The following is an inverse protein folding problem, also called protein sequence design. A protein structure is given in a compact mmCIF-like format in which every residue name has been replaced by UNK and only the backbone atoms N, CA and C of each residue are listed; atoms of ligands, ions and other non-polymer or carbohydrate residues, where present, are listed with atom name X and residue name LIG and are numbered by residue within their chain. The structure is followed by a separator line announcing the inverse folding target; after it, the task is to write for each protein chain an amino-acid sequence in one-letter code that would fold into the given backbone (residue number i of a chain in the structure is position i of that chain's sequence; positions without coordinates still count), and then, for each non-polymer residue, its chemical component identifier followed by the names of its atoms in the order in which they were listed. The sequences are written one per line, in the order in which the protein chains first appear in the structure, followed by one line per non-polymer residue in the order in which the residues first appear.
data_IF_864150780529
#
_entry.id   IF_864150780529
#
_cell.length_a   1.000
_cell.length_b   1.000
_cell.length_c   1.000
_cell.angle_alpha   90.00
_cell.angle_beta   90.00
_cell.angle_gamma   90.00
#
_symmetry.space_group_name_H-M   'P 1'
#
loop_
_entity.id
_entity.type
_entity.pdbx_description
1 polymer ?
#
# COMPACT_ATOMS: atom_id res chain seq x y z
N UNK A 1 17.54 3.03 15.76
CA UNK A 1 16.27 3.20 14.58
C UNK A 1 16.81 2.86 13.49
N UNK A 2 15.73 1.81 12.77
CA UNK A 2 15.67 1.37 11.89
C UNK A 2 16.40 1.59 10.37
N UNK A 3 17.26 1.05 9.60
CA UNK A 3 17.60 2.36 8.21
C UNK A 3 16.69 2.13 7.32
N UNK A 4 16.45 2.34 5.78
CA UNK A 4 15.49 2.16 5.04
C UNK A 4 15.30 0.97 4.41
N UNK A 5 16.34 0.24 4.59
CA UNK A 5 16.77 -1.12 3.96
C UNK A 5 16.06 -1.95 5.29
N UNK A 6 16.11 -1.92 6.04
CA UNK A 6 15.41 -2.73 7.51
C UNK A 6 13.89 -2.12 7.29
N UNK A 7 13.16 -0.99 7.23
CA UNK A 7 12.00 -0.79 6.88
C UNK A 7 11.16 -1.94 5.67
N UNK A 8 11.96 -1.58 4.81
CA UNK A 8 11.61 -2.48 3.73
C UNK A 8 11.62 -3.64 3.24
N UNK A 9 12.85 -4.56 3.90
CA UNK A 9 13.13 -5.66 4.66
C UNK A 9 11.72 -6.34 5.83
N UNK A 10 11.38 -5.17 6.77
CA UNK A 10 10.01 -5.60 7.39
C UNK A 10 8.78 -5.23 6.88
N UNK A 11 8.90 -4.58 5.66
CA UNK A 11 7.43 -4.36 5.12
C UNK A 11 7.38 -5.61 4.01
N UNK A 12 8.54 -6.32 3.89
CA UNK A 12 8.58 -7.54 2.84
C UNK A 12 8.30 -9.25 3.61
N UNK A 13 8.82 -8.90 4.87
CA UNK A 13 8.28 -9.93 5.65
C UNK A 13 7.40 -10.00 6.61
N UNK A 14 6.10 -8.64 6.47
CA UNK A 14 5.39 -8.72 7.65
C UNK A 14 3.95 -9.71 7.18
N UNK A 15 3.70 -10.38 7.86
CA UNK A 15 2.12 -11.33 7.31
C UNK A 15 1.39 -11.28 8.31
N UNK A 16 0.08 -11.24 8.31
CA UNK A 16 -0.61 -11.34 9.02
C UNK A 16 -1.24 -9.89 10.19
N UNK A 17 -0.79 -8.69 9.01
CA UNK A 17 -1.31 -7.44 9.80
C UNK A 17 -2.15 -6.52 8.68
N UNK A 18 -2.99 -6.36 8.72
CA UNK A 18 -3.77 -5.90 7.99
C UNK A 18 -3.27 -4.66 6.98
N UNK A 19 -3.06 -4.71 5.76
CA UNK A 19 -2.31 -3.58 4.86
C UNK A 19 -2.53 -2.39 5.10
N UNK A 20 -3.85 -2.09 5.20
CA UNK A 20 -3.80 -0.59 5.76
C UNK A 20 -2.85 0.35 7.17
N UNK A 21 -3.20 -0.79 7.75
CA UNK A 21 -1.66 -0.73 9.30
C UNK A 21 -0.65 -0.74 8.74
N UNK A 22 -0.16 -1.17 8.19
CA UNK A 22 1.33 -1.05 7.17
C UNK A 22 1.18 0.26 6.84
N UNK A 23 0.43 0.30 5.82
CA UNK A 23 0.61 1.88 4.94
C UNK A 23 0.45 3.05 5.79
N UNK A 24 -0.54 2.55 7.21
CA UNK A 24 -0.22 4.19 8.15
C UNK A 24 1.25 3.97 8.70
N UNK A 25 1.56 2.95 9.18
CA UNK A 25 2.61 3.31 9.55
C UNK A 25 4.04 3.29 8.82
N UNK A 26 4.15 3.01 7.68
CA UNK A 26 5.21 3.80 6.78
C UNK A 26 5.09 5.02 6.30
N UNK A 27 3.83 5.78 6.10
CA UNK A 27 3.39 7.04 5.85
C UNK A 27 3.89 7.59 6.56
N UNK A 28 3.82 7.52 8.55
CA UNK A 28 4.27 7.82 9.61
C UNK A 28 5.76 8.04 9.96
N UNK A 29 6.25 6.97 9.70
CA UNK A 29 7.89 6.91 9.04
C UNK A 29 8.69 7.82 8.08
N UNK A 30 7.61 7.64 6.96
CA UNK A 30 8.20 9.09 5.64
C UNK A 30 7.90 10.32 6.37
N UNK A 31 7.11 10.25 6.86
CA UNK A 31 6.96 11.96 8.34
C UNK A 31 8.39 11.95 8.60
N UNK A 32 8.54 11.15 9.77
CA UNK A 32 9.60 11.35 10.73
C UNK A 32 10.67 11.10 9.65
N UNK A 33 10.98 10.46 8.71
CA UNK A 33 12.53 10.39 7.98
C UNK A 33 12.39 12.00 7.06
N UNK A 34 11.33 12.80 6.77
CA UNK A 34 11.51 14.09 6.11
C UNK A 34 11.88 15.09 7.69
N UNK A 35 10.91 15.16 7.95
CA UNK A 35 11.06 15.86 9.49
C UNK A 35 12.47 15.77 10.05
N UNK A 36 13.28 14.84 10.14
CA UNK A 36 14.54 14.10 10.49
C UNK A 36 15.70 14.96 9.52
N UNK A 37 15.48 15.35 7.91
CA UNK A 37 16.23 15.16 7.24
C UNK A 37 16.36 16.93 6.63
N UNK A 38 15.29 17.28 6.79
CA UNK A 38 14.81 18.80 6.12
C UNK A 38 14.50 19.44 7.68
N UNK A 39 13.99 19.13 8.66
CA UNK A 39 13.79 20.07 9.84
C UNK A 39 12.39 20.62 9.47
N UNK A 40 11.27 20.15 8.88
CA UNK A 40 10.04 20.77 7.88
C UNK A 40 9.17 19.25 7.94
N UNK A 41 7.86 20.10 7.88
CA UNK A 41 6.66 19.22 7.56
C UNK A 41 6.26 18.93 5.94
N UNK A 42 6.64 18.38 5.14
CA UNK A 42 6.08 18.44 3.75
C UNK A 42 5.82 17.51 3.33
N UNK A 43 4.27 17.38 2.79
CA UNK A 43 3.18 16.43 1.94
C UNK A 43 4.12 16.02 1.08
N UNK A 44 4.62 16.87 0.21
CA UNK A 44 4.97 16.16 -1.22
C UNK A 44 5.99 15.59 -0.60
N UNK A 45 7.28 16.06 -0.34
CA UNK A 45 8.90 15.43 0.04
C UNK A 45 8.18 13.42 1.04
N UNK A 46 7.24 13.84 1.79
CA UNK A 46 6.73 12.80 2.78
C UNK A 46 6.28 11.28 1.32
N UNK A 47 5.79 12.30 0.71
CA UNK A 47 4.89 10.88 -0.19
C UNK A 47 6.08 11.15 -1.51
N UNK A 48 7.07 11.65 -1.83
CA UNK A 48 8.20 11.05 -2.16
C UNK A 48 9.27 10.39 -1.82
N UNK A 49 9.06 10.46 -0.13
CA UNK A 49 9.85 9.25 0.31
C UNK A 49 9.03 7.91 0.61
N UNK A 50 7.82 8.48 1.04
CA UNK A 50 6.91 6.92 0.65
C UNK A 50 7.14 6.12 -0.54
N UNK A 51 7.19 7.02 -1.66
CA UNK A 51 7.12 6.49 -3.31
C UNK A 51 8.10 4.77 -3.43
N UNK A 52 8.96 5.03 -2.14
CA UNK A 52 9.78 3.61 -1.90
C UNK A 52 9.25 2.54 -1.64
N UNK A 53 7.93 2.74 -0.79
CA UNK A 53 7.47 1.70 -0.34
C UNK A 53 5.92 1.29 -1.01
N UNK A 54 5.72 2.01 -2.01
CA UNK A 54 4.41 1.47 -2.92
C UNK A 54 4.52 -0.21 -3.19
N UNK A 55 5.66 -0.43 -3.91
CA UNK A 55 6.15 -1.83 -4.52
C UNK A 55 5.68 -3.04 -3.71
N UNK A 56 5.93 -2.26 -1.92
CA UNK A 56 5.78 -3.56 -1.47
C UNK A 56 4.47 -3.72 -0.69
N UNK A 57 3.29 -2.84 -0.58
CA UNK A 57 2.31 -2.59 0.07
C UNK A 57 1.17 -3.54 -1.06
N UNK A 58 0.16 -4.31 -0.45
CA UNK A 58 -0.82 -4.98 -1.01
C UNK A 58 -2.23 -4.05 -1.31
N UNK A 59 -2.11 -3.57 -2.19
CA UNK A 59 -3.84 -2.09 -1.93
C UNK A 59 -4.82 -2.96 -2.53
N UNK A 60 -4.87 -4.40 -3.28
CA UNK A 60 -5.83 -5.04 -3.77
C UNK A 60 -6.48 -6.08 -1.88
N UNK A 61 -5.20 -6.14 -1.26
CA UNK A 61 -5.91 -6.93 0.04
C UNK A 61 -6.10 -6.21 1.37
N UNK A 62 -6.78 -4.09 0.46
CA UNK A 62 -7.74 -3.79 1.70
C UNK A 62 -8.95 -3.75 1.16
N UNK A 63 -9.89 -3.52 1.76
CA UNK A 63 -11.22 -2.92 1.80
C UNK A 63 -11.27 -2.42 0.74
N UNK A 64 -12.43 -1.38 0.20
CA UNK A 64 -12.82 -0.40 -0.90
C UNK A 64 -12.72 0.79 0.34
N UNK A 65 -13.40 0.75 1.19
CA UNK A 65 -13.09 1.62 2.24
C UNK A 65 -12.12 2.37 2.77
N UNK A 66 -10.79 1.44 3.24
CA UNK A 66 -9.78 1.39 3.75
C UNK A 66 -9.31 2.68 2.50
N UNK A 67 -9.09 1.70 1.21
CA UNK A 67 -7.87 2.18 0.15
C UNK A 67 -8.93 3.81 -0.28
N UNK A 68 -10.37 4.04 -0.34
CA UNK A 68 -10.67 5.34 -0.86
C UNK A 68 -10.39 6.32 0.65
N UNK A 69 -9.94 6.03 1.77
CA UNK A 69 -10.10 6.84 2.84
C UNK A 69 -8.73 7.25 2.92
N UNK A 70 -7.87 5.86 2.56
CA UNK A 70 -6.68 6.08 2.82
C UNK A 70 -5.39 6.21 1.82
N UNK A 71 -5.25 5.10 0.86
CA UNK A 71 -4.23 5.55 -0.07
C UNK A 71 -4.82 6.23 -0.99
N UNK A 72 -5.91 6.00 -1.40
CA UNK A 72 -6.63 6.36 -3.00
C UNK A 72 -7.15 7.79 -2.39
N UNK A 73 -6.87 8.90 -1.75
CA UNK A 73 -6.76 10.27 -1.34
C UNK A 73 -5.43 10.75 -0.84
N UNK A 74 -4.15 10.19 -0.86
CA UNK A 74 -2.67 10.47 -0.64
C UNK A 74 -1.76 11.15 -1.86
N UNK A 75 -2.61 11.20 -3.12
CA UNK A 75 -2.06 11.58 -4.26
C UNK A 75 -1.13 10.34 -4.47
N UNK A 76 -1.08 9.82 -4.14
CA UNK A 76 0.04 8.49 -5.22
C UNK A 76 -0.74 7.91 -6.08
N UNK A 77 -1.63 8.06 -6.80
CA UNK A 77 -2.11 7.57 -7.48
C UNK A 77 -3.44 8.57 -8.54
N UNK A 78 -3.47 8.77 -10.09
CA UNK A 78 -4.46 9.52 -10.65
C UNK A 78 -5.67 8.69 -10.58
N UNK A 79 -6.45 9.19 -10.94
CA UNK A 79 -8.56 8.75 -11.13
C UNK A 79 -8.74 7.46 -11.67
N UNK A 80 -7.51 7.32 -13.18
CA UNK A 80 -8.23 6.07 -13.82
C UNK A 80 -7.38 4.95 -12.93
N UNK A 81 -6.18 5.30 -11.87
CA UNK A 81 -5.56 3.77 -11.22
C UNK A 81 -6.22 3.86 -9.93
N UNK A 82 -6.86 4.71 -9.49
CA UNK A 82 -7.91 4.62 -7.89
C UNK A 82 -9.27 3.71 -8.61
N UNK A 83 -9.61 4.06 -9.61
CA UNK A 83 -10.94 3.50 -10.06
C UNK A 83 -10.83 1.57 -10.07
N UNK A 84 -9.27 1.10 -11.14
CA UNK A 84 -8.62 0.45 -11.31
C UNK A 84 -8.78 -0.84 -10.31
N UNK A 85 -7.73 0.12 -9.32
CA UNK A 85 -7.65 -0.98 -7.78
C UNK A 85 -8.92 -0.73 -7.13
N UNK A 86 -10.16 0.17 -6.87
CA UNK A 86 -11.10 -0.19 -6.52
C UNK A 86 -12.00 -1.12 -6.88
N UNK A 87 -12.15 -1.35 -8.41
CA UNK A 87 -12.65 -2.25 -9.18
C UNK A 87 -11.70 -3.55 -9.08
N UNK A 88 -10.80 -3.92 -8.95
CA UNK A 88 -10.39 -5.08 -8.36
C UNK A 88 -10.59 -5.83 -7.59
N UNK A 89 -10.49 -4.72 -6.58
CA UNK A 89 -10.85 -4.84 -4.84
C UNK A 89 -12.25 -5.56 -5.09
N UNK A 90 -12.86 -5.19 -5.41
CA UNK A 90 -14.77 -5.35 -6.16
C UNK A 90 -14.39 -6.71 -6.26
N UNK A 91 -14.06 -6.65 -7.47
CA UNK A 91 -14.00 -7.85 -8.44
C UNK A 91 -12.93 -8.51 -8.87
N UNK A 92 -12.30 -9.64 -7.87
CA UNK A 92 -10.98 -10.29 -7.56
C UNK A 92 -10.54 -10.90 -8.46
N UNK A 93 -11.45 -11.38 -9.21
CA UNK A 93 -11.42 -12.95 -10.67
C UNK A 93 -11.05 -11.87 -11.90
N UNK A 94 -12.01 -11.01 -11.91
CA UNK A 94 -11.59 -9.88 -12.64
C UNK A 94 -10.17 -9.87 -13.33
N UNK A 95 -9.86 -9.22 -15.00
CA UNK A 95 -8.77 -8.65 -15.39
C UNK A 95 -8.48 -7.40 -14.71
N UNK A 96 -6.64 -7.80 -14.40
CA UNK A 96 -6.29 -6.68 -14.10
C UNK A 96 -6.13 -6.12 -14.95
N UNK A 97 -6.11 -4.09 -14.78
CA UNK A 97 -5.37 -3.48 -15.81
C UNK A 97 -4.49 -3.17 -16.29
N UNK A 98 -4.20 -3.46 -17.56
CA UNK A 98 -2.73 -3.49 -18.11
C UNK A 98 -1.93 -2.10 -17.58
N UNK A 99 -2.42 -1.15 -17.31
CA UNK A 99 -1.48 -0.21 -17.00
C UNK A 99 -0.95 0.31 -15.53
N UNK A 100 -1.59 -0.51 -14.61
CA UNK A 100 -0.69 -1.13 -13.79
C UNK A 100 0.78 -1.41 -12.78
N UNK A 101 1.23 -0.75 -12.55
CA UNK A 101 2.68 -0.99 -12.28
C UNK A 101 2.44 -2.42 -11.53
N UNK A 102 3.84 -3.45 -11.86
CA UNK A 102 3.68 -4.92 -11.78
C UNK A 102 3.46 -5.00 -10.30
N UNK A 103 4.10 -4.25 -9.44
CA UNK A 103 4.07 -4.28 -8.03
C UNK A 103 2.71 -4.30 -7.31
N UNK A 104 1.88 -3.11 -7.18
CA UNK A 104 0.36 -2.98 -6.86
C UNK A 104 -0.32 -4.09 -7.41
N UNK A 105 -0.44 -5.26 -7.98
CA UNK A 105 -0.61 -6.31 -7.94
C UNK A 105 -0.38 -7.43 -7.49
N UNK A 106 0.79 -7.67 -6.68
CA UNK A 106 1.18 -8.58 -5.41
C UNK A 106 -0.23 -8.60 -4.74
N UNK A 107 -0.66 -10.11 -5.19
CA UNK A 107 -1.42 -10.51 -3.93
C UNK A 107 -0.33 -11.58 -3.59
N UNK A 108 -0.23 -11.63 -2.27
CA UNK A 108 0.08 -12.72 -1.75
C UNK A 108 -1.02 -13.34 -1.35
N UNK A 109 -0.82 -14.84 -1.91
CA UNK A 109 -2.04 -15.95 -1.12
C UNK A 109 -2.17 -16.01 -0.22
N UNK A 110 -2.83 -15.53 0.29
CA UNK A 110 -3.65 -15.97 1.54
C UNK A 110 -5.42 -15.48 1.80
N UNK A 111 -5.75 -15.42 1.07
CA UNK A 111 -7.63 -15.88 1.04
C UNK A 111 -7.46 -17.69 1.55
N UNK A 112 -7.37 -17.24 2.64
CA UNK A 112 -8.09 -18.50 3.75
C UNK A 112 -8.74 -19.19 3.02
N UNK A 113 -7.65 -20.23 2.24
CA UNK A 113 -8.76 -21.74 2.35
C UNK A 113 -9.39 -22.02 3.47
N UNK A 114 -10.83 -21.65 3.53
CA UNK A 114 -11.82 -22.52 3.99
C UNK A 114 -12.43 -22.72 3.20
N UNK A 115 -12.65 -24.22 2.44
CA UNK A 115 -12.76 -25.01 3.38
C UNK A 115 -13.85 -24.79 4.62
N UNK A 116 -15.17 -24.47 3.64
CA UNK A 116 -15.93 -25.57 4.24
C UNK A 116 -17.33 -26.29 3.69
N UNK A 117 -17.31 -27.44 3.82
CA UNK A 117 -18.30 -28.46 3.30
C UNK A 117 -19.85 -28.04 4.00
N UNK A 118 -20.68 -27.54 2.80
CA UNK A 118 -21.99 -28.49 3.39
C UNK A 118 -22.22 -29.13 1.77
#
# INVERSE_FOLDING_TARGET
MAGPSVILFIAEEIKNVPEIDLCHVLLEWSQQEVLRRLDIQDPDATLDVFDMFVPFIRFLAMTGAEFARGPGKWGLFNDRQKLAILNSILDPDGPLPNDFPPHVCRIRNNRYSHDDEM
#
